data_IF_983560367609
#
_entry.id   IF_983560367609
#
_cell.length_a   1.000
_cell.length_b   1.000
_cell.length_c   1.000
_cell.angle_alpha   90.00
_cell.angle_beta   90.00
_cell.angle_gamma   90.00
#
_symmetry.space_group_name_H-M   'P 1'
#
loop_
_entity.id
_entity.type
_entity.pdbx_description
1 polymer ?
#
# COMPACT_ATOMS: atom_id res chain seq x y z
N UNK A 1 6.62 30.29 30.40
CA UNK A 1 8.18 29.54 29.38
C UNK A 1 8.29 28.46 30.33
N UNK A 2 8.23 27.06 29.93
CA UNK A 2 9.06 26.03 30.90
C UNK A 2 9.43 25.74 30.25
N UNK A 3 10.97 24.96 30.80
CA UNK A 3 12.40 24.30 30.39
C UNK A 3 11.63 23.18 29.83
N UNK A 4 12.36 22.86 28.92
CA UNK A 4 11.81 21.23 28.04
C UNK A 4 12.40 20.26 29.10
N UNK A 5 12.09 18.85 29.04
CA UNK A 5 12.67 17.79 30.08
C UNK A 5 14.16 17.63 29.91
N UNK A 6 14.49 17.56 28.42
CA UNK A 6 16.39 17.23 27.94
C UNK A 6 16.90 18.47 28.64
N UNK A 7 16.35 20.04 28.52
CA UNK A 7 16.81 21.09 29.02
C UNK A 7 17.07 21.03 30.59
N UNK A 8 15.91 20.82 31.48
CA UNK A 8 16.53 20.04 32.98
C UNK A 8 17.08 18.92 33.51
N UNK A 9 17.02 18.36 32.25
CA UNK A 9 18.42 17.01 32.56
C UNK A 9 19.71 17.48 32.10
N UNK A 10 19.95 18.40 31.12
CA UNK A 10 21.20 19.21 30.91
C UNK A 10 21.84 19.99 32.11
N UNK A 11 20.42 20.98 32.29
CA UNK A 11 20.57 21.42 33.44
C UNK A 11 21.45 21.11 35.08
N UNK A 12 20.88 19.73 35.64
CA UNK A 12 20.94 18.89 36.39
C UNK A 12 22.47 18.19 36.06
N UNK A 13 22.71 17.54 35.01
CA UNK A 13 23.73 17.22 34.79
C UNK A 13 24.82 18.33 34.57
N UNK A 14 24.80 19.47 33.75
CA UNK A 14 26.12 20.49 34.42
C UNK A 14 25.90 21.12 35.78
N UNK A 15 24.99 21.19 36.52
CA UNK A 15 24.97 21.49 37.87
C UNK A 15 25.98 20.35 38.82
N UNK A 16 25.98 19.21 38.34
CA UNK A 16 26.13 18.02 39.23
C UNK A 16 27.93 17.95 38.60
N UNK A 17 28.12 18.49 37.83
CA UNK A 17 29.82 18.71 36.93
C UNK A 17 30.39 19.53 37.93
N UNK A 18 29.55 20.82 37.86
CA UNK A 18 30.34 21.71 38.34
C UNK A 18 30.23 22.03 40.02
N UNK A 19 28.92 20.69 40.56
CA UNK A 19 29.18 20.43 42.00
C UNK A 19 30.18 19.40 43.08
N UNK A 20 30.30 18.30 41.59
CA UNK A 20 31.59 17.26 41.52
C UNK A 20 32.94 17.17 40.60
N UNK A 21 33.82 17.99 40.75
CA UNK A 21 34.43 17.80 39.64
C UNK A 21 35.28 16.57 39.56
N UNK A 22 35.08 15.76 38.38
CA UNK A 22 36.03 14.20 38.45
C UNK A 22 35.53 13.63 39.38
N UNK A 23 34.76 12.34 39.13
CA UNK A 23 34.77 11.47 40.14
C UNK A 23 35.90 10.50 39.85
N UNK A 24 36.73 10.05 41.36
CA UNK A 24 38.68 9.59 41.14
C UNK A 24 38.34 8.63 40.11
N UNK A 25 38.97 8.16 39.86
CA UNK A 25 39.38 6.62 38.90
C UNK A 25 39.90 5.56 40.18
N UNK A 26 39.66 5.53 41.60
CA UNK A 26 39.73 4.66 42.43
C UNK A 26 38.75 5.02 43.47
N UNK A 27 37.50 4.45 43.82
CA UNK A 27 37.11 4.20 45.06
C UNK A 27 36.34 2.73 44.89
N UNK A 28 36.80 1.93 45.90
CA UNK A 28 35.87 1.16 45.90
C UNK A 28 35.02 1.30 47.55
N UNK A 29 33.83 1.90 47.13
CA UNK A 29 32.35 1.79 48.33
C UNK A 29 31.66 2.30 47.17
N UNK A 30 30.40 1.84 47.41
CA UNK A 30 28.95 2.08 47.43
C UNK A 30 28.60 3.87 47.65
N UNK A 31 28.94 4.59 47.04
CA UNK A 31 28.98 6.04 47.66
C UNK A 31 27.17 6.06 47.05
N UNK A 32 26.94 6.78 47.68
CA UNK A 32 25.39 7.59 47.47
C UNK A 32 24.96 8.03 45.84
N UNK A 33 25.89 8.95 45.45
CA UNK A 33 26.36 9.32 44.74
C UNK A 33 26.17 8.10 43.10
N UNK A 34 26.85 7.33 43.30
CA UNK A 34 27.26 5.84 42.83
C UNK A 34 25.57 5.40 42.39
N UNK A 35 24.92 5.08 43.80
CA UNK A 35 23.54 4.68 43.69
C UNK A 35 22.91 5.32 43.04
N UNK A 36 22.49 7.25 43.08
CA UNK A 36 21.50 8.08 42.63
C UNK A 36 21.56 8.09 40.97
N UNK A 37 23.10 7.48 40.84
CA UNK A 37 23.80 7.70 39.04
C UNK A 37 23.05 6.12 38.69
N UNK A 38 22.68 5.39 39.33
CA UNK A 38 22.64 3.78 38.78
C UNK A 38 20.99 3.97 38.77
N UNK A 39 20.01 4.85 39.41
CA UNK A 39 18.76 5.25 39.76
C UNK A 39 18.15 5.81 38.47
N UNK A 40 19.05 7.00 38.25
CA UNK A 40 18.76 7.95 37.08
C UNK A 40 19.23 6.87 35.43
N UNK A 41 20.30 6.09 35.75
CA UNK A 41 20.16 5.12 34.35
C UNK A 41 18.98 4.12 34.25
N UNK A 42 18.59 3.56 35.62
CA UNK A 42 17.82 2.54 35.69
C UNK A 42 16.13 3.09 34.85
N UNK A 43 15.81 4.17 35.40
CA UNK A 43 14.51 5.72 35.04
C UNK A 43 14.75 5.62 33.63
N UNK A 44 15.79 6.07 32.91
CA UNK A 44 16.62 6.47 31.47
C UNK A 44 15.78 5.02 30.79
N UNK A 45 16.36 3.67 31.36
CA UNK A 45 15.75 2.54 30.55
C UNK A 45 13.79 2.15 30.88
N UNK A 46 13.45 2.50 31.77
CA UNK A 46 12.42 1.98 32.10
C UNK A 46 11.17 3.53 31.22
N UNK A 47 11.73 4.64 31.00
CA UNK A 47 11.28 5.36 30.02
C UNK A 47 11.18 5.66 28.58
N UNK A 48 12.80 4.31 28.07
CA UNK A 48 12.71 4.22 27.25
C UNK A 48 11.78 2.76 26.31
N UNK A 49 11.29 1.95 27.56
CA UNK A 49 10.02 0.70 27.55
C UNK A 49 9.35 1.22 27.45
N UNK A 50 8.75 2.66 28.38
CA UNK A 50 7.12 3.15 28.38
C UNK A 50 7.00 3.78 26.68
N UNK A 51 8.44 4.89 26.18
CA UNK A 51 8.10 4.91 24.76
C UNK A 51 7.62 3.75 24.27
N UNK A 52 8.46 2.92 23.64
CA UNK A 52 8.02 1.49 22.87
C UNK A 52 6.89 1.52 23.07
N UNK A 53 6.33 1.18 23.94
CA UNK A 53 5.11 0.95 24.68
C UNK A 53 3.94 1.54 23.95
N UNK A 54 4.12 2.94 23.95
CA UNK A 54 3.71 4.36 23.44
C UNK A 54 3.37 4.15 22.26
N UNK A 55 4.67 3.94 21.34
CA UNK A 55 4.48 3.81 20.30
C UNK A 55 3.99 2.64 19.29
N UNK A 56 3.85 1.32 20.34
CA UNK A 56 3.43 0.19 19.42
C UNK A 56 1.64 0.51 19.65
N UNK A 57 0.99 0.92 21.09
CA UNK A 57 -0.20 1.12 20.86
C UNK A 57 -0.88 2.03 19.94
N UNK A 58 0.07 2.70 19.88
CA UNK A 58 -0.17 4.12 18.86
C UNK A 58 -0.32 3.50 17.22
N UNK A 59 0.28 2.49 17.28
CA UNK A 59 0.42 2.09 15.98
C UNK A 59 -0.83 1.05 16.16
N UNK A 60 -0.87 0.72 16.96
CA UNK A 60 -2.59 -0.50 17.10
C UNK A 60 -4.00 0.76 16.45
N UNK A 61 -3.89 1.81 17.11
CA UNK A 61 -4.91 2.74 17.21
C UNK A 61 -5.07 3.40 16.13
N UNK A 62 -3.88 3.42 15.27
CA UNK A 62 -3.75 4.25 13.87
C UNK A 62 -4.38 2.48 13.02
N UNK A 63 -3.91 1.56 12.92
CA UNK A 63 -4.45 0.54 12.61
C UNK A 63 -5.83 0.44 12.54
N UNK A 64 -6.70 0.61 13.96
CA UNK A 64 -7.64 0.59 13.97
C UNK A 64 -8.71 2.04 13.07
N UNK A 65 -8.00 2.74 13.45
CA UNK A 65 -8.24 4.04 12.76
C UNK A 65 -9.33 3.54 11.34
N UNK A 66 -7.59 3.53 10.58
CA UNK A 66 -7.42 3.17 9.45
C UNK A 66 -8.71 1.98 8.65
N UNK A 67 -8.94 1.23 9.74
CA UNK A 67 -9.66 0.23 9.46
C UNK A 67 -11.34 0.67 8.91
N UNK A 68 -11.61 1.43 9.92
CA UNK A 68 -12.36 2.44 10.61
C UNK A 68 -13.26 3.06 9.22
N UNK A 69 -12.51 4.25 8.55
CA UNK A 69 -11.92 4.91 7.49
C UNK A 69 -12.18 3.76 6.37
N UNK A 70 -11.85 2.12 6.38
CA UNK A 70 -12.38 1.81 4.91
C UNK A 70 -13.82 1.38 4.98
N UNK A 71 -14.13 1.17 6.36
CA UNK A 71 -16.05 0.98 6.61
C UNK A 71 -16.80 1.87 6.60
N UNK A 72 -16.20 3.14 6.89
CA UNK A 72 -17.27 4.37 6.53
C UNK A 72 -16.79 4.35 4.97
N UNK A 73 -15.92 4.02 4.11
CA UNK A 73 -15.68 4.44 2.86
C UNK A 73 -16.66 3.25 2.09
N UNK A 74 -16.67 2.18 2.79
CA UNK A 74 -17.58 0.88 1.82
C UNK A 74 -18.71 1.29 2.31
N UNK A 75 -18.98 2.06 2.69
CA UNK A 75 -20.50 2.49 3.67
C UNK A 75 -21.68 3.50 2.87
N UNK A 76 -20.90 4.15 1.93
CA UNK A 76 -20.86 5.43 0.97
C UNK A 76 -22.25 4.73 -0.07
N UNK A 77 -23.23 5.69 -0.37
CA UNK A 77 -22.93 7.12 0.36
C UNK A 77 -23.79 7.33 1.65
N UNK A 78 -24.15 6.68 2.57
CA UNK A 78 -24.97 6.93 3.85
C UNK A 78 -24.46 6.98 4.81
N UNK A 79 -22.99 6.73 4.38
CA UNK A 79 -22.29 7.35 5.39
C UNK A 79 -21.11 8.23 5.33
N UNK A 80 -21.32 9.17 4.72
CA UNK A 80 -20.38 10.31 3.86
C UNK A 80 -19.99 11.31 4.78
N UNK A 81 -21.00 11.80 6.17
CA UNK A 81 -20.53 12.77 7.38
C UNK A 81 -19.27 11.95 7.67
N UNK A 82 -19.57 10.82 8.47
CA UNK A 82 -18.24 10.49 8.84
C UNK A 82 -17.36 9.72 8.24
N UNK A 83 -17.24 9.40 7.05
CA UNK A 83 -16.41 9.17 6.08
C UNK A 83 -15.05 10.56 6.07
N UNK A 84 -16.15 11.50 5.77
CA UNK A 84 -15.23 13.03 5.99
C UNK A 84 -14.51 12.87 6.82
N UNK A 85 -15.14 12.89 8.12
CA UNK A 85 -14.60 13.56 9.40
C UNK A 85 -13.57 12.48 9.70
N UNK A 86 -13.48 11.90 9.44
CA UNK A 86 -12.17 10.32 10.09
C UNK A 86 -11.28 10.36 8.40
N UNK A 87 -11.42 10.68 7.72
CA UNK A 87 -10.69 11.33 6.47
C UNK A 87 -9.51 12.54 6.73
N UNK A 88 -10.59 13.31 7.62
CA UNK A 88 -10.00 15.50 7.84
C UNK A 88 -8.82 14.56 8.87
N UNK A 89 -9.32 13.72 9.55
CA UNK A 89 -8.54 13.51 10.86
C UNK A 89 -7.49 12.81 10.88
N UNK A 90 -7.42 11.49 9.84
CA UNK A 90 -6.72 10.59 9.30
C UNK A 90 -5.78 11.69 8.73
N UNK A 91 -5.63 12.13 7.86
CA UNK A 91 -5.19 13.13 6.84
C UNK A 91 -4.23 14.32 7.46
N UNK A 92 -5.11 15.20 9.09
CA UNK A 92 -4.36 15.73 9.97
C UNK A 92 -3.01 15.21 10.26
N UNK A 93 -3.66 13.74 10.48
CA UNK A 93 -2.37 12.95 11.48
C UNK A 93 -1.35 12.38 10.51
N UNK A 94 -1.17 12.93 8.94
CA UNK A 94 0.06 12.24 8.32
C UNK A 94 -0.72 11.43 7.55
N UNK A 95 -1.87 10.96 6.89
CA UNK A 95 -2.26 9.95 6.43
C UNK A 95 -2.37 10.72 5.08
N UNK A 96 -1.71 9.57 3.66
CA UNK A 96 -1.74 9.70 2.73
C UNK A 96 -2.57 9.08 1.56
N UNK A 97 -3.71 9.97 1.31
CA UNK A 97 -5.04 9.62 0.49
C UNK A 97 -4.28 8.55 -0.28
N UNK A 98 -5.31 7.36 -0.69
CA UNK A 98 -5.11 6.24 -1.78
C UNK A 98 -5.85 6.65 -2.73
N UNK A 99 -6.10 6.15 -3.46
CA UNK A 99 -6.89 6.06 -5.02
C UNK A 99 -8.03 5.82 -4.70
N UNK A 100 -8.11 5.10 -3.90
CA UNK A 100 -9.61 5.10 -3.61
C UNK A 100 -10.50 6.03 -2.83
N UNK A 101 -9.69 6.74 -1.78
CA UNK A 101 -10.20 7.88 -1.09
C UNK A 101 -10.08 8.95 -2.04
N UNK A 102 -9.46 9.23 -2.78
CA UNK A 102 -9.62 10.38 -4.18
C UNK A 102 -10.92 10.09 -5.32
N UNK A 103 -11.10 8.63 -5.42
CA UNK A 103 -12.31 8.15 -6.18
C UNK A 103 -13.75 8.42 -5.45
N UNK A 104 -13.67 8.26 -3.69
CA UNK A 104 -15.02 8.46 -2.77
C UNK A 104 -14.88 9.80 -2.93
N UNK A 105 -13.81 10.66 -2.66
CA UNK A 105 -14.26 12.10 -2.63
C UNK A 105 -14.95 12.72 -4.13
N UNK A 106 -14.02 12.39 -5.06
CA UNK A 106 -14.89 12.83 -6.57
C UNK A 106 -16.63 12.31 -6.54
N UNK A 107 -16.43 11.05 -5.85
CA UNK A 107 -18.12 10.69 -6.05
C UNK A 107 -18.79 10.94 -5.36
N UNK A 108 -18.68 11.92 -3.96
CA UNK A 108 -19.71 12.68 -3.43
C UNK A 108 -19.85 13.99 -3.60
N UNK A 109 -18.65 14.60 -4.65
CA UNK A 109 -18.47 16.04 -5.17
C UNK A 109 -19.52 16.30 -5.88
N UNK A 110 -20.35 14.36 -6.55
CA UNK A 110 -21.36 14.79 -7.65
C UNK A 110 -22.53 14.82 -7.30
N UNK A 111 -22.12 14.31 -5.58
CA UNK A 111 -24.03 14.26 -4.66
C UNK A 111 -23.98 15.79 -4.29
N UNK A 112 -25.14 16.49 -4.35
CA UNK A 112 -26.18 17.21 -3.83
C UNK A 112 -25.80 17.34 -2.38
N UNK A 113 -25.72 18.51 -1.85
CA UNK A 113 -25.52 18.70 -0.49
C UNK A 113 -25.76 20.43 -0.20
N UNK A 114 -25.95 20.63 0.58
CA UNK A 114 -25.92 22.46 1.40
C UNK A 114 -23.98 23.11 1.13
N UNK A 115 -24.35 24.69 1.18
CA UNK A 115 -23.33 25.17 1.00
C UNK A 115 -22.16 25.22 1.99
N UNK A 116 -22.04 24.67 3.13
CA UNK A 116 -20.98 24.16 3.79
C UNK A 116 -20.46 23.55 3.79
N UNK A 117 -21.04 22.22 3.18
CA UNK A 117 -20.52 20.40 3.45
C UNK A 117 -20.21 20.24 1.87
N UNK A 118 -20.81 21.32 0.68
CA UNK A 118 -19.97 21.28 -0.37
C UNK A 118 -18.34 22.15 -0.39
N UNK A 119 -18.00 23.06 0.63
CA UNK A 119 -17.15 23.98 0.71
C UNK A 119 -15.97 22.75 1.57
N UNK A 120 -16.60 22.57 2.77
CA UNK A 120 -15.94 21.02 3.18
C UNK A 120 -15.09 20.37 2.15
N UNK A 121 -16.07 19.24 1.50
CA UNK A 121 -15.46 18.16 0.37
C UNK A 121 -14.72 19.35 -0.83
N UNK A 122 -15.09 20.50 -1.13
CA UNK A 122 -13.76 20.96 -2.23
C UNK A 122 -12.69 21.26 -0.93
N UNK A 123 -12.53 21.79 -0.36
CA UNK A 123 -11.09 21.91 0.95
C UNK A 123 -10.91 20.63 1.21
N UNK A 124 -11.42 19.71 1.31
CA UNK A 124 -10.46 18.02 1.58
C UNK A 124 -10.09 17.72 0.39
N UNK A 125 -10.47 17.23 -0.28
CA UNK A 125 -10.45 16.88 -2.26
C UNK A 125 -9.19 17.85 -2.10
N UNK A 126 -9.30 18.96 -2.45
CA UNK A 126 -7.95 19.99 -2.48
C UNK A 126 -7.20 19.40 -1.84
N UNK A 127 -6.71 19.19 -0.73
CA UNK A 127 -6.01 18.55 0.09
C UNK A 127 -5.29 17.49 -0.13
N UNK A 128 -6.37 16.54 -0.56
CA UNK A 128 -6.19 14.89 -0.73
C UNK A 128 -5.21 14.98 -1.63
N UNK A 129 -5.63 15.89 -2.71
CA UNK A 129 -5.23 15.48 -4.01
C UNK A 129 -3.49 16.54 -4.10
N UNK A 130 -3.62 17.47 -3.57
CA UNK A 130 -2.01 18.11 -2.88
C UNK A 130 -1.12 16.98 -2.08
N UNK A 131 -1.55 16.40 -1.66
CA UNK A 131 -0.69 15.02 -0.80
C UNK A 131 -0.68 13.71 -1.72
N UNK A 132 -1.71 13.66 -2.64
CA UNK A 132 -1.27 12.59 -3.38
C UNK A 132 -0.17 13.46 -4.53
N UNK A 133 -0.16 14.13 -4.86
CA UNK A 133 0.53 14.78 -6.28
C UNK A 133 2.06 14.90 -5.71
N UNK A 134 2.28 14.95 -4.26
CA UNK A 134 3.77 15.33 -3.05
C UNK A 134 4.00 13.94 -3.41
N UNK A 135 3.50 12.94 -2.89
CA UNK A 135 4.04 11.59 -2.64
C UNK A 135 4.29 11.20 -4.35
N UNK A 136 3.67 11.00 -5.50
CA UNK A 136 3.80 10.87 -6.97
C UNK A 136 5.07 11.33 -7.43
N UNK A 137 5.11 12.90 -7.18
CA UNK A 137 6.49 13.47 -7.36
C UNK A 137 7.50 13.67 -6.46
N UNK A 138 7.54 12.80 -5.62
CA UNK A 138 8.90 12.09 -4.77
C UNK A 138 9.08 10.98 -5.39
N UNK A 139 7.97 10.03 -5.40
CA UNK A 139 8.29 9.15 -6.04
C UNK A 139 9.30 8.81 -7.75
N UNK A 140 8.23 10.05 -8.84
CA UNK A 140 9.30 10.02 -9.90
C UNK A 140 10.67 10.99 -9.63
N UNK A 141 10.68 12.19 -8.73
CA UNK A 141 12.00 12.19 -8.38
C UNK A 141 13.21 11.05 -7.90
N UNK A 142 12.63 10.04 -7.18
CA UNK A 142 13.28 9.11 -6.26
C UNK A 142 13.87 8.07 -8.14
N UNK A 143 12.87 7.57 -8.37
CA UNK A 143 13.20 6.87 -9.78
C UNK A 143 13.45 6.95 -10.90
N UNK A 144 13.74 8.60 -11.17
CA UNK A 144 14.22 8.86 -12.22
C UNK A 144 15.99 8.97 -12.77
N UNK A 145 16.48 8.66 -11.17
CA UNK A 145 18.01 8.53 -11.17
C UNK A 145 18.20 6.97 -11.39
N UNK A 146 17.74 6.31 -11.54
CA UNK A 146 18.29 4.44 -12.18
C UNK A 146 17.77 4.36 -13.26
N UNK A 147 17.28 4.40 -13.91
CA UNK A 147 17.26 4.05 -15.24
C UNK A 147 18.14 5.03 -16.24
N UNK A 148 19.29 5.47 -16.00
CA UNK A 148 20.34 4.83 -17.27
C UNK A 148 20.25 4.27 -17.68
N UNK A 149 19.97 3.69 -19.30
CA UNK A 149 19.33 2.88 -19.48
C UNK A 149 21.09 2.88 -19.74
N UNK A 150 21.97 2.07 -19.32
CA UNK A 150 23.34 1.31 -19.74
C UNK A 150 23.16 0.63 -20.80
N UNK A 151 23.05 1.24 -21.67
CA UNK A 151 23.45 0.36 -23.37
C UNK A 151 24.60 -0.34 -22.94
N UNK A 152 24.39 -1.77 -23.10
CA UNK A 152 25.37 -2.71 -22.64
C UNK A 152 26.27 -2.52 -24.16
N UNK A 153 27.70 -2.49 -24.16
CA UNK A 153 28.50 -2.24 -25.42
C UNK A 153 28.44 -3.92 -25.47
N UNK A 154 27.84 -3.93 -26.65
CA UNK A 154 27.89 -5.12 -27.41
C UNK A 154 29.89 -5.27 -28.01
N UNK A 155 30.33 -6.25 -27.59
CA UNK A 155 31.63 -6.01 -27.79
C UNK A 155 31.93 -7.18 -29.16
N UNK A 156 31.45 -6.57 -30.30
CA UNK A 156 31.69 -7.34 -31.70
C UNK A 156 31.25 -6.26 -32.79
N UNK A 157 32.61 -5.44 -33.00
CA UNK A 157 32.41 -4.92 -34.52
C UNK A 157 34.14 -4.33 -34.50
N UNK A 158 35.27 -5.13 -34.92
CA UNK A 158 36.48 -4.18 -35.26
C UNK A 158 36.08 -3.21 -36.26
N UNK A 159 37.06 -2.43 -36.59
CA UNK A 159 36.86 -1.31 -37.15
C UNK A 159 37.74 -1.79 -38.56
N UNK A 160 36.92 -1.13 -39.83
CA UNK A 160 37.51 -1.43 -41.24
C UNK A 160 37.68 -0.21 -41.80
N UNK A 161 38.64 0.74 -42.42
CA UNK A 161 39.16 1.80 -42.52
C UNK A 161 38.24 2.12 -44.30
N UNK A 162 37.59 3.58 -44.07
CA UNK A 162 36.76 4.46 -44.83
C UNK A 162 38.03 4.58 -46.18
N UNK A 163 37.78 4.14 -47.34
CA UNK A 163 38.26 4.79 -48.56
C UNK A 163 37.15 5.11 -49.36
N UNK A 164 37.31 6.46 -50.64
CA UNK A 164 36.27 7.56 -51.23
C UNK A 164 35.70 6.68 -52.33
N UNK A 165 34.77 7.40 -53.18
CA UNK A 165 34.34 7.98 -54.44
C UNK A 165 34.19 6.94 -55.53
N UNK A 166 33.65 7.03 -55.58
CA UNK A 166 33.11 6.95 -57.68
C UNK A 166 32.78 5.64 -58.22
N UNK A 167 32.14 5.48 -58.88
CA UNK A 167 31.85 4.02 -60.04
C UNK A 167 30.29 3.62 -59.97
N UNK A 168 29.83 4.04 -60.81
CA UNK A 168 28.56 3.35 -61.74
C UNK A 168 28.29 2.12 -61.23
N UNK A 169 27.02 1.39 -61.10
CA UNK A 169 26.33 -0.15 -61.25
C UNK A 169 26.67 -0.52 -62.36
N UNK A 170 26.84 -1.76 -62.09
CA UNK A 170 26.41 -2.85 -63.22
C UNK A 170 25.18 -3.65 -62.15
N UNK A 171 23.59 -3.71 -62.95
CA UNK A 171 22.80 -4.83 -62.34
C UNK A 171 23.17 -5.94 -62.73
N UNK A 172 23.17 -6.92 -62.12
CA UNK A 172 23.18 -8.12 -62.50
C UNK A 172 22.43 -9.42 -61.71
N UNK A 173 21.32 -9.43 -60.97
CA UNK A 173 20.34 -10.82 -61.22
C UNK A 173 21.12 -12.21 -59.97
N UNK A 174 21.25 -12.11 -59.22
CA UNK A 174 21.09 -13.62 -58.77
C UNK A 174 19.98 -13.73 -57.54
N UNK A 175 19.74 -14.81 -57.37
CA UNK A 175 18.38 -15.16 -56.37
C UNK A 175 18.33 -15.11 -55.21
N UNK A 176 16.89 -15.22 -54.90
CA UNK A 176 16.68 -15.28 -53.13
C UNK A 176 17.16 -16.52 -53.00
N UNK A 177 17.85 -16.89 -51.43
CA UNK A 177 17.78 -18.09 -51.02
C UNK A 177 16.97 -17.98 -50.16
N UNK A 178 16.24 -19.31 -49.48
CA UNK A 178 15.35 -19.40 -48.56
C UNK A 178 16.04 -19.36 -47.33
N UNK A 179 15.26 -18.25 -46.09
CA UNK A 179 16.01 -18.30 -44.88
C UNK A 179 15.48 -19.53 -44.58
N UNK A 180 16.63 -19.87 -43.58
CA UNK A 180 16.83 -20.96 -42.60
C UNK A 180 15.90 -21.27 -41.53
N UNK A 181 15.89 -21.75 -41.24
CA UNK A 181 14.42 -22.36 -39.71
C UNK A 181 14.64 -21.40 -38.63
N UNK A 182 13.21 -20.68 -38.25
CA UNK A 182 13.30 -20.21 -37.24
C UNK A 182 12.48 -20.96 -36.05
N UNK A 183 12.94 -21.05 -34.86
CA UNK A 183 12.47 -22.14 -34.21
C UNK A 183 10.78 -21.87 -33.82
N UNK A 184 9.65 -22.28 -33.78
CA UNK A 184 8.03 -21.50 -33.65
C UNK A 184 7.86 -21.22 -32.32
N UNK A 185 7.37 -20.36 -31.47
CA UNK A 185 6.79 -20.41 -30.47
C UNK A 185 5.48 -21.38 -29.26
N UNK A 186 5.87 -22.13 -28.74
CA UNK A 186 4.73 -23.27 -28.34
C UNK A 186 3.67 -22.78 -28.16
N UNK A 187 2.37 -23.31 -28.49
CA UNK A 187 0.95 -22.60 -28.25
C UNK A 187 0.69 -22.97 -26.67
N UNK A 188 -0.20 -22.01 -26.25
CA UNK A 188 -0.31 -22.78 -24.64
C UNK A 188 -1.37 -23.08 -24.88
N UNK A 189 -1.68 -24.41 -24.03
CA UNK A 189 -2.86 -25.58 -24.40
C UNK A 189 -4.11 -24.71 -23.96
N UNK A 190 -5.46 -24.88 -24.87
CA UNK A 190 -6.44 -24.10 -24.48
C UNK A 190 -7.22 -24.75 -22.73
N UNK A 191 -8.17 -23.95 -22.56
CA UNK A 191 -8.35 -24.60 -21.05
C UNK A 191 -9.73 -25.55 -21.51
N UNK A 192 -10.04 -25.65 -22.66
CA UNK A 192 -10.95 -26.89 -23.07
C UNK A 192 -9.77 -28.49 -23.09
N UNK A 193 -8.70 -28.08 -23.19
CA UNK A 193 -7.19 -29.12 -23.26
C UNK A 193 -7.42 -29.63 -21.50
N UNK A 194 -7.09 -28.51 -20.59
CA UNK A 194 -7.20 -29.03 -19.48
C UNK A 194 -8.44 -29.64 -18.65
N UNK A 195 -9.80 -29.47 -19.24
CA UNK A 195 -10.82 -29.89 -18.46
C UNK A 195 -11.43 -31.07 -19.21
N UNK A 196 -11.15 -32.23 -19.11
CA UNK A 196 -11.64 -33.47 -20.35
C UNK A 196 -12.73 -33.52 -19.87
N UNK A 197 -13.41 -33.92 -21.26
CA UNK A 197 -14.69 -34.43 -21.33
C UNK A 197 -15.38 -35.21 -20.11
N UNK A 198 -16.55 -34.74 -19.64
CA UNK A 198 -17.22 -35.39 -18.67
C UNK A 198 -18.41 -36.09 -19.67
N UNK A 199 -18.53 -37.81 -19.69
CA UNK A 199 -18.75 -38.70 -20.04
C UNK A 199 -20.47 -38.53 -19.51
N UNK A 200 -21.15 -38.27 -20.69
CA UNK A 200 -22.75 -38.08 -20.45
C UNK A 200 -23.21 -39.64 -20.53
N UNK A 201 -24.23 -39.52 -19.24
CA UNK A 201 -24.70 -41.09 -18.36
C UNK A 201 -25.82 -40.53 -19.57
N UNK A 202 -26.14 -41.99 -19.86
CA UNK A 202 -27.51 -42.83 -20.85
C UNK A 202 -29.11 -42.22 -20.20
N UNK A 203 -29.76 -42.29 -21.13
CA UNK A 203 -30.85 -41.75 -20.56
C UNK A 203 -31.91 -43.28 -20.48
N UNK A 204 -32.38 -43.77 -19.44
CA UNK A 204 -33.21 -45.04 -19.52
C UNK A 204 -34.45 -44.54 -20.54
N UNK A 205 -34.74 -45.59 -21.74
CA UNK A 205 -35.94 -45.78 -21.94
C UNK A 205 -36.91 -45.82 -21.19
N UNK A 206 -38.25 -44.99 -21.25
CA UNK A 206 -39.60 -45.21 -20.79
C UNK A 206 -40.35 -46.73 -21.46
N UNK A 207 -41.21 -47.29 -20.30
CA UNK A 207 -42.43 -47.42 -20.73
C UNK A 207 -43.19 -46.82 -19.71
N UNK A 208 -44.69 -46.65 -20.79
CA UNK A 208 -45.63 -46.32 -20.57
C UNK A 208 -46.53 -47.75 -19.59
N UNK A 209 -46.96 -47.20 -18.44
CA UNK A 209 -48.45 -47.63 -18.03
C UNK A 209 -49.22 -47.02 -17.05
N UNK A 210 -50.23 -46.47 -16.72
CA UNK A 210 -50.83 -46.08 -16.63
C UNK A 210 -51.98 -46.94 -15.97
N UNK A 211 -52.86 -47.38 -14.73
CA UNK A 211 -54.05 -46.34 -14.80
C UNK A 211 -54.65 -46.16 -13.47
N UNK A 212 -55.22 -45.16 -13.04
CA UNK A 212 -56.17 -45.01 -12.25
C UNK A 212 -55.39 -45.03 -10.51
N UNK A 213 -56.89 -43.45 -9.64
CA UNK A 213 -57.00 -44.03 -8.61
C UNK A 213 -56.47 -43.24 -7.31
N UNK A 214 -57.03 -41.85 -7.37
CA UNK A 214 -58.42 -41.26 -6.63
C UNK A 214 -57.06 -40.75 -5.05
N UNK A 215 -57.41 -39.96 -4.49
CA UNK A 215 -57.87 -38.93 -3.60
C UNK A 215 -57.44 -37.78 -3.16
N UNK A 216 -57.74 -36.74 -3.01
CA UNK A 216 -57.37 -35.23 -2.45
C UNK A 216 -57.46 -35.61 -0.82
N UNK A 217 -56.99 -35.04 0.27
CA UNK A 217 -57.29 -33.81 0.59
C UNK A 217 -56.01 -32.95 0.96
N UNK A 218 -56.29 -31.44 0.62
CA UNK A 218 -56.82 -30.14 1.15
C UNK A 218 -56.45 -30.66 2.80
N UNK A 219 -55.98 -29.57 3.64
CA UNK A 219 -56.05 -28.62 4.93
C UNK A 219 -54.19 -28.39 5.46
N UNK A 220 -54.02 -27.39 6.31
CA UNK A 220 -54.45 -26.26 6.33
C UNK A 220 -53.37 -25.14 6.63
N UNK A 221 -53.88 -23.87 6.20
CA UNK A 221 -52.44 -23.26 6.83
C UNK A 221 -53.09 -22.49 8.18
N UNK A 222 -52.80 -22.36 9.04
CA UNK A 222 -52.83 -22.10 10.39
C UNK A 222 -52.41 -20.85 11.20
N UNK A 223 -53.03 -19.91 10.93
CA UNK A 223 -53.18 -18.81 11.58
C UNK A 223 -53.76 -18.34 13.19
N UNK A 224 -52.92 -18.37 13.85
CA UNK A 224 -53.33 -17.45 15.34
C UNK A 224 -52.16 -17.07 16.25
N UNK A 225 -52.39 -15.86 16.61
CA UNK A 225 -53.44 -14.85 17.11
C UNK A 225 -52.95 -14.33 17.81
#
# INVERSE_FOLDING_TARGET
MAFSADEVRVLRRVLAQALYPAAPDRLPVPTAVGELWAEDVQDALRLTEAIDEAVQEGGRLRAFLLADLSRYRAALPGSAGGYLDRLEEAVTDGYLPTAEDLSALRALSRQPCGPPEHARRSRLAGRCHALAEAEVRERLSLGSGQRHLAAVPSPASEPHPAIPVGGRFPMSSQHPQPPADRPRPRRMPTPAELFGRRTRPAPPAGEDDAPAGAEHPELATGTDG
#
